data_IF_917296757783
#
_entry.id   IF_917296757783
#
_cell.length_a   1.000
_cell.length_b   1.000
_cell.length_c   1.000
_cell.angle_alpha   90.00
_cell.angle_beta   90.00
_cell.angle_gamma   90.00
#
_symmetry.space_group_name_H-M   'P 1'
#
loop_
_entity.id
_entity.type
_entity.pdbx_description
1 polymer ?
#
# COMPACT_ATOMS: atom_id res chain seq x y z
N UNK A 1 5.99 10.10 -2.16
CA UNK A 1 7.45 9.32 -2.10
C UNK A 1 8.34 9.31 -0.99
N UNK A 2 8.55 10.83 -0.77
CA UNK A 2 9.01 11.00 0.58
C UNK A 2 8.60 10.36 1.80
N UNK A 3 7.46 10.49 1.92
CA UNK A 3 6.24 9.55 2.98
C UNK A 3 6.51 8.08 3.29
N UNK A 4 6.26 7.71 1.83
CA UNK A 4 6.49 6.12 1.70
C UNK A 4 8.10 5.70 2.14
N UNK A 5 8.69 6.12 1.83
CA UNK A 5 10.25 5.52 2.31
C UNK A 5 10.24 6.17 3.43
N UNK A 6 9.70 7.03 4.39
CA UNK A 6 10.07 6.89 5.79
C UNK A 6 9.29 6.10 6.30
N UNK A 7 8.39 5.56 6.39
CA UNK A 7 7.52 4.62 6.44
C UNK A 7 7.95 3.03 6.27
N UNK A 8 8.61 2.77 4.87
CA UNK A 8 9.30 1.43 4.97
C UNK A 8 10.68 1.57 5.50
N UNK A 9 11.68 3.01 5.88
CA UNK A 9 13.08 2.86 6.54
C UNK A 9 12.37 2.50 7.89
N UNK A 10 11.53 2.84 8.62
CA UNK A 10 10.76 2.44 9.84
C UNK A 10 10.50 1.41 9.70
N UNK A 11 9.89 0.86 9.24
CA UNK A 11 9.15 -0.34 8.95
C UNK A 11 10.50 -1.71 9.18
N UNK A 12 11.39 -1.42 8.16
CA UNK A 12 12.75 -2.02 8.32
C UNK A 12 13.38 -2.02 9.83
N UNK A 13 13.66 -0.94 10.14
CA UNK A 13 14.15 -0.75 11.69
C UNK A 13 13.58 -1.42 12.45
N UNK A 14 11.92 -1.72 12.80
CA UNK A 14 11.43 -2.25 13.21
C UNK A 14 11.50 -4.25 13.33
N UNK A 15 11.27 -3.97 12.32
CA UNK A 15 11.92 -5.39 11.77
C UNK A 15 12.94 -6.17 11.72
N UNK A 16 14.08 -5.22 11.67
CA UNK A 16 15.49 -5.83 12.12
C UNK A 16 15.45 -5.83 13.74
N UNK A 17 15.18 -4.61 14.68
CA UNK A 17 15.13 -5.30 15.50
C UNK A 17 14.20 -6.22 16.55
N UNK A 18 13.30 -6.34 15.71
CA UNK A 18 11.88 -7.74 15.97
C UNK A 18 12.80 -8.97 16.03
N UNK A 19 14.10 -8.43 14.84
CA UNK A 19 13.93 -10.22 14.17
C UNK A 19 15.39 -10.69 15.09
N UNK A 20 16.26 -9.70 15.63
CA UNK A 20 17.19 -9.96 16.21
C UNK A 20 16.82 -10.21 17.37
N UNK A 21 15.46 -9.75 18.73
CA UNK A 21 15.02 -10.22 19.54
C UNK A 21 14.43 -11.82 19.24
N UNK A 22 13.87 -12.41 18.36
CA UNK A 22 13.37 -13.87 17.96
C UNK A 22 14.49 -15.01 18.28
N UNK A 23 15.91 -14.16 17.46
CA UNK A 23 16.81 -15.03 17.50
C UNK A 23 17.86 -15.45 18.99
N UNK A 24 17.30 -14.17 19.59
CA UNK A 24 18.31 -14.50 20.60
C UNK A 24 17.01 -15.22 22.33
N UNK A 25 15.91 -15.02 22.00
CA UNK A 25 14.52 -15.29 22.75
C UNK A 25 14.90 -16.82 23.28
N UNK A 26 15.32 -17.80 22.61
CA UNK A 26 15.07 -18.98 22.84
C UNK A 26 16.55 -19.63 23.70
N UNK A 27 17.57 -19.70 23.62
CA UNK A 27 18.69 -19.04 24.56
C UNK A 27 18.24 -18.22 25.81
N UNK A 28 17.71 -16.90 25.72
CA UNK A 28 17.60 -15.90 27.09
C UNK A 28 16.11 -17.03 27.61
N UNK A 29 14.95 -17.58 27.30
CA UNK A 29 14.27 -18.68 28.19
C UNK A 29 15.09 -19.69 28.52
N UNK A 30 16.16 -20.41 27.85
CA UNK A 30 16.92 -21.33 28.14
C UNK A 30 17.64 -21.05 29.68
N UNK A 31 18.08 -19.98 30.07
CA UNK A 31 19.04 -19.45 30.74
C UNK A 31 18.48 -18.95 32.13
N UNK A 32 17.18 -18.60 31.69
CA UNK A 32 15.88 -17.74 32.53
C UNK A 32 14.92 -18.71 33.57
N UNK A 33 15.19 -20.25 32.90
CA UNK A 33 13.75 -21.16 33.07
C UNK A 33 13.29 -21.11 34.76
N UNK A 34 14.23 -20.77 35.95
CA UNK A 34 13.51 -20.76 37.23
C UNK A 34 13.36 -19.40 37.68
N UNK A 35 13.54 -18.11 37.01
CA UNK A 35 13.54 -16.89 37.72
C UNK A 35 12.94 -15.81 36.27
N UNK A 36 11.89 -16.70 35.51
CA UNK A 36 10.94 -15.56 34.42
C UNK A 36 10.38 -14.54 34.82
N UNK A 37 11.07 -13.58 34.93
CA UNK A 37 10.04 -12.53 35.28
C UNK A 37 9.69 -11.01 34.15
N UNK A 38 8.87 -10.44 34.71
CA UNK A 38 8.71 -9.23 33.45
C UNK A 38 10.30 -8.43 33.48
N UNK A 39 11.10 -8.11 34.38
CA UNK A 39 12.02 -7.35 35.00
C UNK A 39 13.21 -8.06 33.84
N UNK A 40 13.21 -9.31 33.17
CA UNK A 40 14.30 -10.15 33.19
C UNK A 40 13.81 -9.55 31.52
N UNK A 41 12.79 -9.83 31.21
CA UNK A 41 12.92 -9.67 29.50
C UNK A 41 12.10 -8.16 28.84
N UNK A 42 12.22 -7.38 30.59
CA UNK A 42 12.53 -5.95 29.90
C UNK A 42 14.71 -5.71 29.37
N UNK A 43 15.22 -6.43 30.67
CA UNK A 43 16.29 -6.02 30.56
C UNK A 43 16.92 -6.51 29.51
N UNK A 44 16.77 -8.28 28.93
CA UNK A 44 16.95 -8.87 27.67
C UNK A 44 16.75 -7.42 26.39
N UNK A 45 15.30 -7.01 26.73
CA UNK A 45 14.64 -6.45 25.14
C UNK A 45 15.59 -5.08 25.32
N UNK A 46 15.99 -4.29 26.09
CA UNK A 46 17.34 -3.24 26.31
C UNK A 46 18.03 -3.50 26.10
N UNK A 47 18.84 -4.35 26.18
CA UNK A 47 20.22 -4.92 25.88
C UNK A 47 19.97 -5.24 24.47
N UNK A 48 19.33 -5.64 23.27
CA UNK A 48 19.43 -5.81 22.20
C UNK A 48 19.36 -4.40 21.43
N UNK A 49 18.35 -3.35 21.83
CA UNK A 49 18.18 -2.01 21.34
C UNK A 49 19.64 -1.26 21.93
N UNK A 50 20.15 -1.52 22.78
CA UNK A 50 21.30 -0.85 22.99
C UNK A 50 22.56 -1.27 22.82
N UNK A 51 22.39 -2.76 22.62
CA UNK A 51 23.91 -3.43 22.06
C UNK A 51 23.72 -4.27 20.80
N UNK A 52 23.01 -3.83 19.51
CA UNK A 52 22.74 -4.95 18.81
C UNK A 52 23.98 -5.50 17.74
N UNK A 53 25.01 -4.96 17.62
CA UNK A 53 25.75 -5.02 17.42
C UNK A 53 26.45 -6.38 17.91
N UNK A 54 26.82 -5.98 19.07
CA UNK A 54 27.58 -7.02 19.90
C UNK A 54 26.86 -8.50 20.05
N UNK A 55 25.23 -7.98 19.94
CA UNK A 55 24.54 -9.36 20.17
C UNK A 55 24.60 -10.26 18.67
N UNK A 56 24.78 -9.36 17.90
CA UNK A 56 25.13 -10.18 16.27
C UNK A 56 26.52 -10.82 16.59
N UNK A 57 27.43 -10.42 16.70
CA UNK A 57 28.62 -10.85 17.03
C UNK A 57 28.33 -12.41 18.07
N UNK A 58 27.64 -12.29 18.90
CA UNK A 58 28.37 -13.33 20.41
C UNK A 58 27.11 -13.94 19.57
N UNK A 59 25.92 -13.92 18.79
CA UNK A 59 25.02 -15.05 18.32
C UNK A 59 25.74 -15.86 16.96
N UNK A 60 26.94 -15.02 16.35
CA UNK A 60 27.03 -15.61 15.22
C UNK A 60 28.51 -16.45 15.72
N UNK A 61 29.33 -15.98 16.88
CA UNK A 61 29.92 -17.08 17.31
C UNK A 61 29.66 -17.97 18.26
N UNK A 62 28.71 -17.94 18.51
CA UNK A 62 27.67 -19.26 19.24
C UNK A 62 27.13 -19.86 17.72
N UNK A 63 27.45 -19.50 16.80
CA UNK A 63 26.87 -20.05 15.40
C UNK A 63 25.21 -20.86 15.47
N UNK A 64 24.16 -19.40 16.07
CA UNK A 64 23.18 -19.74 16.32
C UNK A 64 22.47 -19.80 14.76
N UNK A 65 21.95 -20.65 14.07
CA UNK A 65 21.54 -20.57 12.81
C UNK A 65 20.02 -20.05 12.59
N UNK A 66 19.68 -19.37 13.64
CA UNK A 66 18.15 -18.53 13.63
C UNK A 66 18.76 -17.68 12.86
N UNK A 67 19.95 -17.05 13.63
CA UNK A 67 20.66 -15.69 13.54
C UNK A 67 20.30 -15.27 11.82
N UNK A 68 20.61 -16.50 10.94
CA UNK A 68 20.78 -16.10 9.40
C UNK A 68 19.19 -16.18 9.08
N UNK A 69 18.14 -17.34 9.49
CA UNK A 69 16.87 -17.51 8.96
C UNK A 69 16.10 -16.28 9.10
N UNK A 70 16.31 -15.95 10.54
CA UNK A 70 15.62 -14.76 10.88
C UNK A 70 15.53 -13.28 10.34
N UNK A 71 17.12 -13.41 9.69
CA UNK A 71 17.43 -11.93 8.98
C UNK A 71 16.78 -12.32 7.28
N UNK A 72 16.99 -13.45 7.05
CA UNK A 72 16.68 -13.98 5.81
C UNK A 72 15.33 -13.96 5.74
N UNK A 73 14.02 -14.53 6.80
CA UNK A 73 12.65 -14.45 6.68
C UNK A 73 12.23 -12.47 7.01
N UNK A 74 13.03 -11.93 7.50
CA UNK A 74 13.38 -10.42 7.59
C UNK A 74 13.24 -9.81 6.47
N UNK A 75 14.26 -9.96 5.82
CA UNK A 75 14.91 -9.43 3.85
C UNK A 75 13.57 -9.75 3.33
N UNK A 76 13.05 -10.87 3.24
CA UNK A 76 12.11 -11.74 2.40
C UNK A 76 10.68 -10.89 2.63
N UNK A 77 9.90 -11.00 3.77
CA UNK A 77 8.93 -10.26 4.37
C UNK A 77 9.45 -8.67 3.90
N UNK A 78 9.92 -7.95 4.12
CA UNK A 78 10.09 -6.69 4.03
C UNK A 78 9.95 -6.05 2.06
N UNK A 79 10.81 -7.25 1.74
CA UNK A 79 10.76 -7.31 0.05
C UNK A 79 9.30 -7.49 -0.91
N UNK A 80 8.57 -8.45 -0.09
CA UNK A 80 7.07 -8.69 -0.55
C UNK A 80 6.08 -7.53 0.02
N UNK A 81 6.27 -6.87 1.10
CA UNK A 81 5.82 -6.10 1.70
C UNK A 81 6.04 -4.84 0.56
N UNK A 82 7.22 -4.52 0.04
CA UNK A 82 7.16 -3.34 -1.22
C UNK A 82 6.77 -3.67 -1.93
N UNK A 83 6.45 -4.92 -2.19
CA UNK A 83 6.00 -5.15 -3.66
C UNK A 83 4.71 -5.56 -4.09
N UNK A 84 3.73 -5.73 -2.60
CA UNK A 84 2.67 -5.62 -2.74
C UNK A 84 1.94 -4.28 -2.37
N UNK A 85 2.90 -3.18 -2.02
CA UNK A 85 2.24 -2.11 -1.88
C UNK A 85 2.89 -0.95 -3.07
N UNK A 86 3.51 -1.71 -3.98
CA UNK A 86 2.95 -0.87 -5.20
C UNK A 86 1.30 -0.91 -5.95
N UNK A 87 1.51 0.54 -6.61
CA UNK A 87 0.42 0.62 -7.29
C UNK A 87 -0.12 -0.61 -8.45
N UNK A 88 -1.29 -1.11 -7.99
CA UNK A 88 -1.48 -1.71 -9.18
C UNK A 88 -2.33 -0.78 -10.26
N UNK A 89 -1.98 -0.90 -11.17
CA UNK A 89 -3.02 -0.02 -11.82
C UNK A 89 -4.18 -0.97 -12.15
N UNK A 90 -4.92 -1.10 -11.95
CA UNK A 90 -6.12 -1.83 -11.97
C UNK A 90 -7.11 -1.23 -13.20
N UNK A 91 -6.73 -1.75 -14.47
CA UNK A 91 -7.46 -1.35 -15.25
C UNK A 91 -9.31 -1.13 -14.87
N UNK A 92 -9.75 -0.11 -14.91
CA UNK A 92 -11.55 -0.45 -14.37
C UNK A 92 -12.14 -0.96 -15.53
N UNK A 93 -12.00 -2.24 -15.46
CA UNK A 93 -13.11 -3.04 -16.93
C UNK A 93 -13.83 -2.24 -17.05
N UNK A 94 -14.84 -1.54 -16.19
CA UNK A 94 -15.67 -0.75 -16.37
C UNK A 94 -15.60 0.13 -17.82
N UNK A 95 -14.52 0.82 -18.11
CA UNK A 95 -14.80 2.00 -19.00
C UNK A 95 -14.05 1.15 -20.05
N UNK A 96 -13.32 -0.06 -20.24
CA UNK A 96 -12.94 -0.46 -21.53
C UNK A 96 -13.84 -1.63 -21.97
N UNK A 97 -14.55 -1.95 -21.30
CA UNK A 97 -15.59 -3.27 -21.81
C UNK A 97 -16.84 -2.73 -20.99
N UNK A 98 -17.70 -2.92 -21.56
CA UNK A 98 -19.54 -2.68 -21.33
C UNK A 98 -19.54 -3.82 -20.56
N UNK A 99 -19.32 -3.93 -19.51
CA UNK A 99 -20.11 -5.50 -18.48
C UNK A 99 -21.09 -5.07 -18.36
N UNK A 100 -21.75 -5.28 -18.53
CA UNK A 100 -23.56 -5.77 -18.35
C UNK A 100 -23.35 -5.64 -16.58
N UNK A 101 -24.45 -4.74 -15.87
CA UNK A 101 -24.02 -4.60 -14.16
C UNK A 101 -23.02 -3.61 -13.63
N UNK A 102 -22.18 -3.08 -14.36
CA UNK A 102 -21.72 -2.04 -14.15
C UNK A 102 -22.51 -0.45 -13.98
N UNK A 103 -22.30 0.36 -12.85
CA UNK A 103 -22.89 1.23 -13.20
C UNK A 103 -22.27 2.39 -12.85
N UNK A 104 -21.63 2.68 -13.92
CA UNK A 104 -20.65 4.02 -14.15
C UNK A 104 -21.60 4.78 -14.34
N UNK A 105 -21.20 6.24 -13.68
CA UNK A 105 -21.52 7.48 -14.44
C UNK A 105 -21.16 7.60 -15.39
N UNK A 106 -22.70 7.70 -16.52
CA UNK A 106 -21.87 8.21 -17.83
C UNK A 106 -20.97 9.47 -17.78
N UNK A 107 -20.21 9.46 -18.62
CA UNK A 107 -19.44 10.61 -19.25
C UNK A 107 -20.05 11.42 -19.98
N UNK A 108 -19.70 13.05 -20.03
CA UNK A 108 -20.32 13.89 -20.57
C UNK A 108 -20.39 13.70 -22.37
N UNK A 109 -19.33 13.31 -23.01
CA UNK A 109 -19.24 12.66 -24.71
C UNK A 109 -19.91 11.44 -24.93
N UNK A 110 -20.48 10.34 -23.64
CA UNK A 110 -21.02 9.78 -24.02
C UNK A 110 -22.51 9.58 -23.19
N UNK A 111 -23.20 10.85 -23.15
CA UNK A 111 -24.53 11.36 -23.13
C UNK A 111 -24.72 12.27 -23.95
N UNK A 112 -23.75 13.35 -24.73
CA UNK A 112 -23.84 13.88 -25.33
C UNK A 112 -23.21 13.48 -26.78
N UNK A 113 -23.56 12.45 -27.25
CA UNK A 113 -23.00 12.29 -28.63
C UNK A 113 -23.51 13.57 -29.81
N UNK A 114 -23.09 14.05 -29.92
CA UNK A 114 -23.43 15.17 -30.48
C UNK A 114 -22.17 16.09 -30.55
N UNK A 115 -21.37 15.67 -31.98
CA UNK A 115 -19.66 16.87 -31.87
C UNK A 115 -20.28 17.91 -32.24
N UNK A 116 -21.01 18.77 -32.61
CA UNK A 116 -21.32 19.73 -33.03
C UNK A 116 -22.91 20.21 -32.17
N UNK A 117 -22.25 20.96 -30.99
CA UNK A 117 -22.99 21.81 -30.11
C UNK A 117 -24.55 21.89 -29.40
N UNK A 118 -24.67 21.54 -28.50
CA UNK A 118 -25.76 22.33 -27.45
C UNK A 118 -25.50 23.46 -28.06
N UNK A 119 -26.39 23.92 -29.76
CA UNK A 119 -26.77 25.61 -29.70
C UNK A 119 -27.73 25.89 -28.94
N UNK A 120 -27.49 26.46 -27.60
CA UNK A 120 -28.15 27.56 -26.60
C UNK A 120 -28.44 28.31 -27.47
N UNK A 121 -29.78 28.47 -28.51
CA UNK A 121 -30.04 29.70 -29.22
C UNK A 121 -31.03 30.43 -28.30
N UNK A 122 -31.01 31.41 -28.46
CA UNK A 122 -32.34 32.67 -27.52
C UNK A 122 -33.44 32.43 -28.25
N UNK A 123 -34.37 32.24 -27.16
CA UNK A 123 -35.51 32.02 -27.78
C UNK A 123 -36.24 32.49 -28.79
N UNK A 124 -35.62 33.70 -28.74
CA UNK A 124 -36.27 34.65 -30.18
C UNK A 124 -35.93 34.68 -31.37
N UNK A 125 -34.71 33.65 -31.55
CA UNK A 125 -33.82 33.03 -32.46
C UNK A 125 -34.42 31.91 -33.07
N UNK A 126 -34.97 30.82 -31.92
CA UNK A 126 -36.07 29.29 -32.03
C UNK A 126 -37.36 30.09 -32.80
N UNK A 127 -37.74 30.94 -32.35
CA UNK A 127 -39.17 30.84 -32.85
C UNK A 127 -39.34 31.65 -34.53
N UNK A 128 -38.35 32.41 -34.55
CA UNK A 128 -37.79 32.83 -36.13
C UNK A 128 -37.94 31.62 -36.85
N UNK A 129 -37.09 30.81 -36.56
CA UNK A 129 -36.74 29.53 -37.45
C UNK A 129 -37.80 28.71 -37.55
N UNK A 130 -38.25 28.58 -35.94
CA UNK A 130 -40.17 27.38 -36.49
C UNK A 130 -40.79 28.35 -37.63
N UNK A 131 -40.84 29.69 -37.32
CA UNK A 131 -42.20 30.60 -38.36
C UNK A 131 -41.36 30.31 -39.65
N UNK A 132 -40.03 30.78 -40.10
CA UNK A 132 -39.32 30.00 -41.29
C UNK A 132 -39.75 29.06 -41.63
N UNK A 133 -39.56 27.90 -40.77
CA UNK A 133 -40.00 26.77 -41.25
C UNK A 133 -41.45 26.20 -41.51
N UNK A 134 -42.33 27.00 -40.80
CA UNK A 134 -43.98 26.82 -40.80
C UNK A 134 -44.30 27.45 -42.64
N UNK A 135 -43.48 29.04 -42.75
CA UNK A 135 -43.84 29.39 -44.42
C UNK A 135 -43.94 29.06 -45.29
N UNK A 136 -42.33 28.09 -45.44
CA UNK A 136 -41.67 27.46 -46.26
C UNK A 136 -42.56 25.40 -46.61
N UNK A 137 -43.30 25.56 -45.96
CA UNK A 137 -44.70 24.53 -45.89
C UNK A 137 -45.80 24.64 -46.57
N UNK A 138 -45.88 25.84 -47.08
CA UNK A 138 -47.10 26.48 -47.96
C UNK A 138 -46.56 26.62 -49.13
#
# INVERSE_FOLDING_TARGET
>A
MKLKIGIFTFLFVVLFYLALFIVGFIPFIAENKQDFSGEAVTEYALDIVLHPIENIQEMHEAANPLLYISFGVMLGLFIYLIYKTRHKDYQNVGEKYGVQGSSRWAKNEEIFKVPEQITVLPSNQLMNEIQKTMDEVK
#
